data_IF_448849837878
#
_entry.id   IF_448849837878
#
_cell.length_a   1.000
_cell.length_b   1.000
_cell.length_c   1.000
_cell.angle_alpha   90.00
_cell.angle_beta   90.00
_cell.angle_gamma   90.00
#
_symmetry.space_group_name_H-M   'P 1'
#
loop_
_entity.id
_entity.type
_entity.pdbx_description
1 polymer ?
#
# COMPACT_ATOMS: atom_id res chain seq x y z
N UNK A 1 7.23 -4.64 -11.95
CA UNK A 1 8.03 -3.78 -12.70
C UNK A 1 9.54 -3.62 -13.12
N UNK A 2 10.25 -3.04 -11.84
CA UNK A 2 11.44 -2.56 -11.75
C UNK A 2 12.54 -3.17 -12.08
N UNK A 3 13.08 -4.62 -12.80
CA UNK A 3 13.80 -5.15 -13.31
C UNK A 3 13.58 -4.99 -15.14
N UNK A 4 12.76 -4.76 -15.36
CA UNK A 4 12.64 -4.36 -17.21
C UNK A 4 12.59 -3.00 -17.15
N UNK A 5 12.74 -2.06 -16.20
CA UNK A 5 12.85 -0.43 -16.22
C UNK A 5 14.39 -0.24 -15.86
N UNK A 6 14.86 -0.97 -14.85
CA UNK A 6 16.44 -0.98 -14.86
C UNK A 6 17.18 -1.71 -16.59
N UNK A 7 16.63 -2.55 -16.54
CA UNK A 7 17.77 -3.35 -17.56
C UNK A 7 17.40 -1.90 -19.12
N UNK A 8 16.17 -1.69 -18.87
CA UNK A 8 15.77 -0.50 -19.92
C UNK A 8 16.57 0.86 -19.96
N UNK A 9 16.80 1.68 -18.91
CA UNK A 9 17.36 2.59 -18.48
C UNK A 9 19.04 2.25 -18.37
N UNK A 10 19.51 0.99 -18.51
CA UNK A 10 21.36 0.77 -18.35
C UNK A 10 21.20 0.38 -19.72
N UNK A 11 20.43 0.08 -20.86
CA UNK A 11 20.76 0.03 -22.27
C UNK A 11 20.61 1.57 -22.57
N UNK A 12 19.91 1.98 -22.36
CA UNK A 12 19.34 3.06 -22.89
C UNK A 12 20.57 4.39 -22.37
N UNK A 13 20.79 4.76 -21.44
CA UNK A 13 21.94 5.15 -20.78
C UNK A 13 23.56 4.99 -21.21
N UNK A 14 23.68 3.99 -21.97
CA UNK A 14 24.76 3.60 -22.41
C UNK A 14 25.17 3.92 -23.78
N UNK A 15 24.04 3.76 -24.53
CA UNK A 15 23.98 4.33 -25.88
C UNK A 15 23.62 6.22 -26.21
N UNK A 16 23.13 6.43 -25.74
CA UNK A 16 22.97 8.06 -25.55
C UNK A 16 23.78 8.99 -24.28
N UNK A 17 24.08 10.01 -24.73
CA UNK A 17 24.53 11.20 -23.55
C UNK A 17 23.43 11.60 -22.89
N UNK A 18 22.13 12.14 -23.13
CA UNK A 18 21.53 12.13 -22.33
C UNK A 18 21.05 10.87 -21.19
N UNK A 19 20.51 10.94 -20.13
CA UNK A 19 19.81 9.32 -19.62
C UNK A 19 18.47 9.93 -19.80
N UNK A 20 17.68 8.22 -19.72
CA UNK A 20 16.66 8.27 -20.06
C UNK A 20 15.80 8.62 -19.20
N UNK A 21 14.94 9.29 -19.56
CA UNK A 21 13.86 10.63 -19.24
C UNK A 21 12.89 9.76 -18.42
N UNK A 22 12.01 9.50 -17.86
CA UNK A 22 10.79 8.51 -17.68
C UNK A 22 9.93 8.90 -16.64
N UNK A 23 8.71 8.40 -16.26
CA UNK A 23 7.97 8.73 -15.01
C UNK A 23 7.50 7.26 -14.82
N UNK A 24 7.36 6.85 -13.19
CA UNK A 24 6.87 5.56 -12.79
C UNK A 24 6.18 5.79 -11.98
N UNK A 25 4.56 5.17 -12.27
CA UNK A 25 3.57 4.59 -11.54
C UNK A 25 3.62 3.27 -10.99
N UNK A 26 2.95 3.34 -9.77
CA UNK A 26 3.16 2.48 -8.80
C UNK A 26 3.40 2.82 -7.06
N UNK A 27 3.28 1.47 -6.70
CA UNK A 27 3.84 1.72 -5.52
C UNK A 27 5.16 1.34 -5.47
N UNK A 28 6.28 2.54 -4.81
CA UNK A 28 5.61 3.21 -3.12
C UNK A 28 5.11 4.45 -3.29
N UNK A 29 4.70 4.62 -4.42
CA UNK A 29 4.44 6.03 -4.82
C UNK A 29 3.00 6.50 -3.86
N UNK A 30 2.77 7.58 -2.94
CA UNK A 30 1.93 7.62 -2.11
C UNK A 30 0.53 8.30 -2.60
N UNK A 31 1.02 8.88 -4.29
CA UNK A 31 -0.28 9.11 -5.18
C UNK A 31 -1.50 7.71 -5.31
N UNK A 32 -0.77 6.98 -5.54
CA UNK A 32 -1.33 5.09 -5.57
C UNK A 32 -2.34 4.76 -4.24
N UNK A 33 -1.84 5.36 -3.06
CA UNK A 33 -2.63 4.96 -1.91
C UNK A 33 -3.58 6.09 -1.62
N UNK A 34 -3.45 7.44 -2.47
CA UNK A 34 -4.73 8.45 -2.50
C UNK A 34 -5.46 7.86 -3.13
N UNK A 35 -5.01 7.24 -4.25
CA UNK A 35 -5.69 7.23 -5.53
C UNK A 35 -7.10 5.61 -4.86
N UNK A 36 -6.18 5.06 -4.35
CA UNK A 36 -6.91 3.66 -3.84
C UNK A 36 -7.85 4.32 -2.92
N UNK A 37 -7.74 4.95 -1.84
CA UNK A 37 -8.64 5.67 -1.40
C UNK A 37 -9.92 6.17 -1.64
N UNK A 38 -9.80 7.48 -2.49
CA UNK A 38 -10.77 8.09 -3.04
C UNK A 38 -11.27 6.94 -4.35
N UNK A 39 -11.09 5.47 -4.52
CA UNK A 39 -11.48 4.57 -4.82
C UNK A 39 -12.65 3.96 -4.13
N UNK A 40 -11.75 3.56 -2.80
CA UNK A 40 -12.79 2.98 -2.15
C UNK A 40 -13.94 3.86 -1.58
N UNK A 41 -13.60 5.27 -0.99
CA UNK A 41 -14.78 6.27 -0.73
C UNK A 41 -16.08 6.30 -1.78
N UNK A 42 -15.73 6.31 -2.85
CA UNK A 42 -16.63 6.15 -4.55
C UNK A 42 -17.42 4.93 -4.16
N UNK A 43 -17.28 3.56 -4.18
CA UNK A 43 -17.04 2.28 -4.20
C UNK A 43 -18.41 2.39 -2.54
N UNK A 44 -18.11 2.51 -1.56
CA UNK A 44 -18.79 2.77 0.14
C UNK A 44 -19.88 3.82 -0.43
N UNK A 45 -19.92 4.91 -0.96
CA UNK A 45 -21.12 5.82 -1.63
C UNK A 45 -21.93 5.35 -2.68
N UNK A 46 -21.53 4.41 -3.42
CA UNK A 46 -22.24 3.90 -4.60
C UNK A 46 -23.32 2.68 -3.75
N UNK A 47 -23.03 1.89 -3.20
CA UNK A 47 -24.13 1.14 -2.33
C UNK A 47 -24.80 1.35 -1.65
N UNK A 48 -26.20 1.01 -1.98
CA UNK A 48 -27.22 1.29 -1.83
C UNK A 48 -28.04 1.43 -0.43
N UNK A 49 -26.99 1.00 0.23
CA UNK A 49 -27.44 -0.20 1.86
C UNK A 49 -27.31 0.74 2.95
N UNK A 50 -26.33 1.75 2.86
CA UNK A 50 -26.22 2.56 4.31
C UNK A 50 -25.79 3.99 4.34
N UNK A 51 -27.44 4.89 4.32
CA UNK A 51 -27.23 6.06 4.86
C UNK A 51 -26.02 6.34 5.85
N UNK A 52 -24.49 6.07 6.36
CA UNK A 52 -24.18 7.05 6.73
C UNK A 52 -24.17 8.54 6.97
N UNK A 53 -24.91 9.24 8.53
CA UNK A 53 -25.07 10.40 8.76
C UNK A 53 -23.66 10.91 8.18
N UNK A 54 -23.67 11.66 7.61
CA UNK A 54 -22.49 12.79 7.37
C UNK A 54 -22.47 13.97 8.52
N UNK A 55 -21.41 13.67 9.71
CA UNK A 55 -20.97 14.44 10.46
C UNK A 55 -19.86 15.13 9.71
N UNK A 56 -21.10 16.53 9.67
CA UNK A 56 -20.07 17.81 9.26
C UNK A 56 -18.97 18.41 10.65
N UNK A 57 -18.20 17.36 10.51
CA UNK A 57 -17.49 17.70 11.50
C UNK A 57 -15.44 17.48 10.66
N UNK A 58 -14.70 18.84 10.67
CA UNK A 58 -13.74 19.04 9.49
C UNK A 58 -12.48 18.19 9.66
N UNK A 59 -12.15 17.31 9.04
CA UNK A 59 -11.06 16.73 8.72
C UNK A 59 -10.57 15.49 9.34
N UNK A 60 -9.62 14.61 7.94
CA UNK A 60 -8.78 13.70 7.73
C UNK A 60 -9.48 12.39 7.51
N UNK A 61 -9.85 11.97 6.17
CA UNK A 61 -10.17 10.46 5.99
C UNK A 61 -11.72 9.95 5.66
N UNK A 62 -11.93 9.41 5.12
CA UNK A 62 -13.48 8.52 4.72
C UNK A 62 -13.33 7.15 5.74
N UNK A 63 -12.50 6.76 5.89
CA UNK A 63 -12.00 5.99 6.37
C UNK A 63 -11.29 5.76 7.46
N UNK A 64 -11.71 5.38 9.14
CA UNK A 64 -10.91 5.55 10.51
C UNK A 64 -10.16 4.58 9.95
N UNK A 65 -9.67 3.31 9.24
CA UNK A 65 -8.40 2.56 9.02
C UNK A 65 -8.20 1.42 7.51
N UNK A 66 -7.30 1.66 6.72
CA UNK A 66 -7.03 1.44 5.26
C UNK A 66 -5.73 0.36 5.84
N UNK A 67 -6.32 -1.08 5.13
CA UNK A 67 -4.79 -2.28 5.58
C UNK A 67 -4.28 -2.35 3.94
N UNK A 68 -3.42 -2.32 4.07
CA UNK A 68 -2.21 -2.91 3.07
C UNK A 68 -1.70 -3.84 3.46
N UNK A 69 -2.11 -4.82 3.03
CA UNK A 69 -1.72 -6.05 2.81
C UNK A 69 -0.71 -6.44 1.60
N UNK A 70 0.77 -6.73 2.13
CA UNK A 70 1.55 -7.04 1.15
C UNK A 70 2.89 -7.68 1.57
N UNK A 71 3.37 -8.43 0.48
CA UNK A 71 4.52 -9.32 1.06
C UNK A 71 5.88 -8.80 0.14
N UNK A 72 5.94 -7.29 -0.23
CA UNK A 72 7.49 -6.56 -0.52
C UNK A 72 7.59 -5.11 0.62
N UNK A 73 8.36 -5.23 1.28
CA UNK A 73 8.97 -3.95 2.50
C UNK A 73 9.42 -2.61 1.52
N UNK A 74 10.02 -3.06 0.35
CA UNK A 74 10.32 -1.99 0.20
C UNK A 74 9.27 -1.03 -1.12
N UNK A 75 8.11 -1.67 -1.09
CA UNK A 75 6.79 -1.87 -2.35
C UNK A 75 5.63 -1.27 -1.51
N UNK A 76 5.07 -2.20 -0.70
CA UNK A 76 3.62 -2.61 -0.25
C UNK A 76 4.25 -1.18 1.01
N UNK A 77 4.81 -2.00 2.35
CA UNK A 77 5.15 -1.19 3.67
C UNK A 77 5.72 0.59 3.46
N UNK A 78 6.75 0.09 2.74
CA UNK A 78 7.22 1.73 2.32
C UNK A 78 6.25 2.37 1.92
N UNK A 79 5.62 1.87 0.93
CA UNK A 79 3.77 2.95 0.35
C UNK A 79 3.34 3.37 1.45
N UNK A 80 3.06 2.57 1.90
CA UNK A 80 1.48 2.79 3.17
C UNK A 80 2.40 3.63 4.20
N UNK A 81 3.70 3.15 4.97
CA UNK A 81 3.89 4.54 5.63
C UNK A 81 4.15 5.99 5.20
N UNK A 82 4.91 6.06 3.68
CA UNK A 82 4.70 6.86 3.08
C UNK A 82 3.47 7.93 2.90
N UNK A 83 1.98 6.96 2.56
CA UNK A 83 0.71 7.70 2.58
C UNK A 83 0.27 7.81 3.67
N UNK A 84 0.90 7.31 5.04
CA UNK A 84 0.50 7.63 6.36
C UNK A 84 -0.91 7.05 6.90
N UNK A 85 -1.56 7.68 7.98
CA UNK A 85 -3.14 8.02 7.95
C UNK A 85 -3.93 8.03 7.05
N UNK A 86 -4.94 6.75 6.65
CA UNK A 86 -5.46 6.04 7.66
C UNK A 86 -4.23 4.73 7.08
N UNK A 87 -3.58 4.56 6.38
CA UNK A 87 -2.82 3.33 5.97
C UNK A 87 -2.42 2.77 7.56
N UNK A 88 -2.22 1.38 7.02
CA UNK A 88 -1.61 -0.01 8.28
C UNK A 88 -0.75 -0.92 7.23
N UNK A 89 -0.14 -1.12 7.08
CA UNK A 89 0.66 -2.14 6.48
C UNK A 89 0.75 -3.55 7.59
N UNK A 90 -0.14 -4.45 7.02
CA UNK A 90 0.33 -6.26 7.11
C UNK A 90 1.13 -6.63 5.97
N UNK A 91 2.39 -7.06 6.56
CA UNK A 91 3.36 -7.91 5.77
C UNK A 91 3.19 -9.32 5.77
N UNK A 92 3.12 -10.24 4.75
CA UNK A 92 2.73 -11.32 4.75
C UNK A 92 4.40 -12.31 4.07
N UNK A 93 4.08 -13.25 4.84
CA UNK A 93 5.83 -14.21 4.42
C UNK A 93 5.39 -14.92 3.05
N UNK A 94 4.30 -14.75 2.47
CA UNK A 94 3.97 -16.09 1.19
C UNK A 94 4.36 -15.58 -0.24
N UNK A 95 5.63 -14.44 0.14
CA UNK A 95 5.54 -14.09 -1.34
C UNK A 95 7.18 -13.80 -1.67
N UNK A 96 7.64 -12.10 -1.80
CA UNK A 96 9.26 -11.65 -1.69
C UNK A 96 9.87 -12.03 0.03
N UNK A 97 9.34 -11.67 1.11
CA UNK A 97 9.49 -11.54 1.71
C UNK A 97 9.03 -12.78 2.78
N UNK A 98 10.39 -13.38 3.36
CA UNK A 98 10.52 -14.59 3.60
C UNK A 98 11.44 -14.73 5.48
N UNK A 99 11.53 -13.22 6.08
CA UNK A 99 12.61 -13.83 7.15
C UNK A 99 11.45 -14.10 8.00
N UNK A 100 12.41 -14.22 9.33
CA UNK A 100 11.10 -14.81 10.43
C UNK A 100 10.98 -13.45 11.53
N UNK A 101 11.97 -12.59 11.04
CA UNK A 101 11.42 -11.54 12.15
C UNK A 101 10.95 -10.37 11.08
N UNK A 102 10.48 -9.04 11.34
CA UNK A 102 10.52 -7.77 10.77
C UNK A 102 11.41 -7.39 10.12
N UNK A 103 11.24 -6.74 8.85
CA UNK A 103 12.13 -6.09 7.68
C UNK A 103 12.35 -4.98 8.56
N UNK A 104 14.12 -4.98 8.37
CA UNK A 104 14.83 -4.16 9.35
C UNK A 104 14.81 -2.66 8.96
N UNK A 105 14.55 -2.21 7.58
CA UNK A 105 14.73 -1.01 7.46
C UNK A 105 13.13 -0.33 7.27
N UNK A 106 12.03 -1.06 6.74
CA UNK A 106 10.74 -0.66 6.55
C UNK A 106 10.00 -1.61 7.47
N UNK A 107 10.12 -1.51 8.76
CA UNK A 107 9.05 -3.04 9.23
C UNK A 107 8.36 -2.78 9.26
N UNK A 108 7.04 -3.34 9.40
CA UNK A 108 5.61 -3.94 8.89
C UNK A 108 5.05 -3.18 10.21
N UNK A 109 3.33 -2.45 10.62
CA UNK A 109 2.56 -2.61 11.88
C UNK A 109 2.69 -4.21 12.21
N UNK A 110 2.13 -5.12 11.33
CA UNK A 110 2.07 -6.43 11.70
C UNK A 110 2.58 -7.06 10.66
N UNK A 111 3.34 -8.15 11.41
CA UNK A 111 3.48 -9.67 10.48
C UNK A 111 2.57 -10.68 10.12
N UNK A 112 2.86 -11.20 9.56
CA UNK A 112 2.11 -12.42 9.36
C UNK A 112 2.55 -13.57 8.46
N UNK A 113 2.09 -14.57 8.85
CA UNK A 113 2.29 -15.67 7.57
C UNK A 113 1.88 -16.19 6.67
N UNK A 114 0.60 -15.98 6.50
CA UNK A 114 -0.56 -16.07 5.16
C UNK A 114 -1.33 -14.34 5.63
N UNK A 115 -2.00 -14.82 3.87
CA UNK A 115 -3.05 -13.44 3.67
C UNK A 115 -4.73 -13.85 4.89
N UNK A 116 -4.47 -15.01 5.10
CA UNK A 116 -5.89 -15.53 6.12
C UNK A 116 -5.55 -14.77 7.42
N UNK A 117 -4.58 -15.13 7.71
CA UNK A 117 -3.83 -14.45 9.32
C UNK A 117 -4.10 -12.79 9.23
N UNK A 118 -3.94 -12.24 8.19
CA UNK A 118 -3.70 -10.94 7.99
C UNK A 118 -5.42 -10.81 7.54
N UNK A 119 -6.63 -11.32 7.68
CA UNK A 119 -7.78 -11.11 7.23
C UNK A 119 -8.51 -11.10 8.74
N UNK A 120 -7.56 -12.66 9.20
CA UNK A 120 -8.31 -12.97 10.43
C UNK A 120 -7.97 -12.02 11.82
N UNK A 121 -6.29 -11.43 11.56
CA UNK A 121 -6.43 -10.60 12.83
C UNK A 121 -7.30 -8.47 12.36
N UNK A 122 -7.33 -8.56 11.01
CA UNK A 122 -7.94 -7.20 10.66
C UNK A 122 -9.91 -7.54 11.50
N UNK A 123 -10.28 -8.92 11.46
CA UNK A 123 -11.62 -8.84 11.87
C UNK A 123 -11.48 -9.02 13.60
N UNK A 124 -10.53 -9.38 13.73
CA UNK A 124 -10.37 -9.62 15.43
C UNK A 124 -9.97 -8.05 15.73
N UNK A 125 -9.27 -7.14 15.67
CA UNK A 125 -9.11 -6.22 15.57
C UNK A 125 -10.10 -4.99 15.58
N UNK A 126 -11.19 -5.00 14.38
CA UNK A 126 -12.46 -3.84 13.89
C UNK A 126 -13.59 -4.89 14.58
N UNK A 127 -13.63 -6.02 15.01
CA UNK A 127 -14.79 -6.23 15.32
C UNK A 127 -14.71 -5.96 17.09
N UNK A 128 -13.48 -4.90 18.02
CA UNK A 128 -13.81 -4.92 19.64
C UNK A 128 -14.09 -3.51 19.53
#
# INVERSE_FOLDING_TARGET
>A
MGAFRIALESVFNRIHEKPLQYTSFGKPNPSVFRHAEMMLEHLQFSSPSDNLVKNDDVGEHAFRTLYMIGDNPLVDVKGADKAGHPWVSILTRTGVFRQKENHTLHPADVVVDTVEEAVDFILKRESA
#
